data_IF_456796223520
#
_entry.id   IF_456796223520
#
_cell.length_a   1.000
_cell.length_b   1.000
_cell.length_c   1.000
_cell.angle_alpha   90.00
_cell.angle_beta   90.00
_cell.angle_gamma   90.00
#
_symmetry.space_group_name_H-M   'P 1'
#
loop_
_entity.id
_entity.type
_entity.pdbx_description
1 polymer ?
#
# COMPACT_ATOMS: atom_id res chain seq x y z
N UNK A 1 -6.48 8.54 -1.54
CA UNK A 1 -7.58 7.86 -1.22
C UNK A 1 -9.08 8.50 -0.66
N UNK A 2 -9.72 9.98 -0.75
CA UNK A 2 -10.61 10.47 0.05
C UNK A 2 -11.62 10.04 0.42
N UNK A 3 -12.37 10.17 1.24
CA UNK A 3 -13.99 9.94 1.35
C UNK A 3 -14.62 10.65 0.25
N UNK A 4 -14.24 11.52 -0.30
CA UNK A 4 -15.02 12.10 -1.80
C UNK A 4 -14.90 10.88 -2.92
N UNK A 5 -13.78 9.95 -3.25
CA UNK A 5 -13.57 9.08 -4.09
C UNK A 5 -14.27 7.76 -3.58
N UNK A 6 -14.57 7.48 -2.11
CA UNK A 6 -15.55 6.16 -1.79
C UNK A 6 -16.72 6.67 -1.59
N UNK A 7 -17.28 7.97 -1.87
CA UNK A 7 -18.64 8.75 -1.82
C UNK A 7 -19.26 8.21 -3.46
N UNK A 8 -18.32 8.77 -4.40
CA UNK A 8 -18.53 9.12 -6.00
C UNK A 8 -18.89 7.57 -6.01
N UNK A 9 -17.75 6.76 -5.36
CA UNK A 9 -17.94 5.19 -6.37
C UNK A 9 -18.70 4.14 -5.83
N UNK A 10 -20.03 4.44 -5.89
CA UNK A 10 -21.15 3.54 -5.27
C UNK A 10 -20.88 2.12 -5.71
N UNK A 11 -20.62 1.63 -6.61
CA UNK A 11 -20.13 -0.11 -6.69
C UNK A 11 -18.49 -0.68 -6.35
N UNK A 12 -18.13 -0.18 -5.81
CA UNK A 12 -16.55 0.21 -5.68
C UNK A 12 -16.90 -0.81 -4.02
N UNK A 13 -16.35 -2.08 -4.45
CA UNK A 13 -16.16 -2.91 -3.55
C UNK A 13 -14.60 -3.33 -3.14
N UNK A 14 -13.97 -3.30 -3.44
CA UNK A 14 -12.05 -3.77 -3.57
C UNK A 14 -11.42 -2.65 -3.84
N UNK A 15 -10.20 -2.31 -2.91
CA UNK A 15 -9.25 -1.47 -3.83
C UNK A 15 -7.81 -2.41 -2.87
N UNK A 16 -7.54 -2.50 -4.21
CA UNK A 16 -5.70 -2.87 -4.34
C UNK A 16 -4.76 -2.42 -4.93
N UNK A 17 -3.70 -1.81 -3.60
CA UNK A 17 -2.74 -0.84 -3.41
C UNK A 17 -1.63 -2.25 -4.16
N UNK A 18 -0.86 -1.68 -5.01
CA UNK A 18 0.54 -2.19 -5.63
C UNK A 18 1.58 -2.18 -4.35
N UNK A 19 1.95 -2.82 -3.98
CA UNK A 19 3.06 -2.80 -2.80
C UNK A 19 2.94 -2.68 -1.40
N UNK A 20 3.55 -2.37 -0.73
CA UNK A 20 3.55 -3.04 0.71
C UNK A 20 3.23 -2.18 1.70
N UNK A 21 3.23 -0.59 1.29
CA UNK A 21 2.36 0.43 2.31
C UNK A 21 1.00 1.01 1.38
N UNK A 22 0.28 1.55 2.40
CA UNK A 22 -1.18 1.78 2.16
C UNK A 22 -1.21 3.24 2.95
N UNK A 23 -1.03 3.90 3.24
CA UNK A 23 -0.63 5.45 4.32
C UNK A 23 -1.81 6.17 3.65
N UNK A 24 -1.74 6.14 1.65
CA UNK A 24 -2.15 7.12 0.82
C UNK A 24 -3.67 6.59 0.48
N UNK A 25 -4.08 5.79 1.49
CA UNK A 25 -5.34 4.94 1.46
C UNK A 25 -6.31 5.71 3.25
N UNK A 26 -7.34 6.24 2.84
CA UNK A 26 -8.12 6.38 4.12
C UNK A 26 -8.95 5.44 4.37
N UNK A 27 -8.54 4.43 5.47
CA UNK A 27 -8.77 3.44 5.97
C UNK A 27 -10.50 3.32 6.59
N UNK A 28 -10.57 4.35 7.29
CA UNK A 28 -11.87 4.69 8.11
C UNK A 28 -12.85 4.71 7.32
N UNK A 29 -12.56 6.08 6.25
CA UNK A 29 -13.35 5.90 4.89
C UNK A 29 -14.14 4.57 4.53
N UNK A 30 -12.62 3.89 3.61
CA UNK A 30 -13.06 2.83 3.42
C UNK A 30 -13.95 1.86 3.99
N UNK A 31 -13.77 1.74 5.32
CA UNK A 31 -14.81 0.95 6.41
C UNK A 31 -16.18 1.27 6.23
N UNK A 32 -16.01 2.79 6.35
CA UNK A 32 -17.66 3.35 6.54
C UNK A 32 -18.04 3.19 4.94
N UNK A 33 -17.91 2.69 3.86
CA UNK A 33 -18.10 2.62 2.46
C UNK A 33 -18.14 1.12 2.36
N UNK A 34 -17.71 0.22 3.23
CA UNK A 34 -17.80 -1.48 2.98
C UNK A 34 -16.64 -1.52 2.07
N UNK A 35 -15.92 -0.62 1.66
CA UNK A 35 -14.59 -1.06 0.82
C UNK A 35 -13.31 -1.91 1.55
N UNK A 36 -13.03 -3.30 1.10
CA UNK A 36 -11.82 -3.65 1.34
C UNK A 36 -10.81 -3.19 0.93
N UNK A 37 -9.38 -3.18 1.71
CA UNK A 37 -8.20 -2.64 0.91
C UNK A 37 -7.43 -3.50 1.30
N UNK A 38 -7.05 -3.95 -0.29
CA UNK A 38 -5.60 -5.04 -0.11
C UNK A 38 -4.48 -4.14 -0.93
N UNK A 39 -3.18 -4.63 0.21
CA UNK A 39 -1.81 -4.63 -0.20
C UNK A 39 -1.12 -5.61 -0.51
N UNK A 40 -0.03 -5.07 -1.25
CA UNK A 40 1.14 -6.07 -1.61
C UNK A 40 1.90 -6.66 -0.57
N UNK A 41 2.34 -7.15 0.40
CA UNK A 41 2.96 -6.81 1.96
C UNK A 41 4.68 -7.50 1.39
N UNK A 42 4.48 -8.58 0.94
CA UNK A 42 5.80 -9.29 0.93
C UNK A 42 6.31 -9.06 -0.84
N UNK A 43 5.43 -8.60 -1.70
CA UNK A 43 6.18 -8.69 -3.26
C UNK A 43 7.54 -8.10 -3.49
N UNK A 44 7.74 -7.39 -2.24
CA UNK A 44 9.08 -6.51 -3.16
C UNK A 44 10.32 -7.19 -1.56
N UNK A 45 9.96 -7.93 -0.98
CA UNK A 45 10.92 -7.77 0.71
C UNK A 45 12.15 -8.87 0.35
N UNK A 46 12.09 -9.35 -1.09
CA UNK A 46 13.91 -10.10 -1.22
C UNK A 46 14.09 -8.80 -1.82
N UNK A 47 14.11 -8.01 -3.10
CA UNK A 47 14.86 -7.35 -3.58
C UNK A 47 15.16 -6.26 -2.35
N UNK A 48 14.27 -5.60 -1.69
CA UNK A 48 14.63 -4.58 -0.57
C UNK A 48 15.79 -4.73 0.08
N UNK A 49 15.46 -6.63 0.89
CA UNK A 49 16.99 -7.04 1.16
C UNK A 49 18.24 -7.13 0.64
N UNK A 50 18.08 -7.51 -0.43
CA UNK A 50 19.23 -7.27 -1.33
C UNK A 50 19.79 -6.07 -1.47
N UNK A 51 19.07 -4.76 -1.48
CA UNK A 51 19.47 -3.79 -1.78
C UNK A 51 20.12 -2.79 -0.34
N UNK A 52 19.36 -3.35 0.95
CA UNK A 52 20.08 -2.73 1.95
C UNK A 52 21.18 -3.37 1.93
N UNK A 53 21.37 -5.08 1.61
CA UNK A 53 22.98 -5.65 1.33
C UNK A 53 23.30 -4.19 1.04
N UNK A 54 23.41 -3.93 -0.17
CA UNK A 54 23.77 -3.47 -1.01
C UNK A 54 24.53 -2.03 -0.53
N UNK A 55 23.90 -1.50 -0.08
CA UNK A 55 23.62 0.53 0.42
C UNK A 55 25.26 0.08 1.77
N UNK A 56 24.39 -0.99 2.39
CA UNK A 56 25.80 -1.24 3.93
C UNK A 56 27.05 -1.44 3.41
N UNK A 57 27.24 -2.25 2.16
CA UNK A 57 28.77 -2.36 1.78
C UNK A 57 29.30 -1.29 1.24
N UNK A 58 28.38 -0.40 0.20
CA UNK A 58 28.84 0.67 0.34
C UNK A 58 29.01 1.87 0.91
N UNK A 59 28.30 2.02 2.09
CA UNK A 59 28.39 2.89 2.87
C UNK A 59 29.80 2.92 3.28
N UNK A 60 30.39 1.68 3.66
CA UNK A 60 31.81 1.07 4.29
C UNK A 60 32.89 1.75 3.66
N UNK A 61 33.00 2.46 2.58
CA UNK A 61 34.14 2.38 1.68
C UNK A 61 34.48 4.49 2.30
#
# INVERSE_FOLDING_TARGET
MSDRVFEAAKKLKVVARHGAGYDTVDLASAKRHGVVVLNAPIANSMSVAELAIFYMLHCSQ
#
